data_IF_472544408564
#
_entry.id   IF_472544408564
#
_cell.length_a   1.000
_cell.length_b   1.000
_cell.length_c   1.000
_cell.angle_alpha   90.00
_cell.angle_beta   90.00
_cell.angle_gamma   90.00
#
_symmetry.space_group_name_H-M   'P 1'
#
loop_
_entity.id
_entity.type
_entity.pdbx_description
1 polymer ?
#
# COMPACT_ATOMS: atom_id res chain seq x y z
N UNK A 1 -14.72 -29.90 -0.01
CA UNK A 1 -13.34 -30.07 -0.45
C UNK A 1 -12.93 -28.76 -1.08
N UNK A 2 -11.94 -28.07 -0.51
CA UNK A 2 -11.99 -26.62 -0.43
C UNK A 2 -10.65 -26.06 -0.90
N UNK A 3 -10.57 -25.91 -2.22
CA UNK A 3 -9.40 -25.48 -2.99
C UNK A 3 -9.90 -24.54 -4.08
N UNK A 4 -10.47 -23.41 -3.67
CA UNK A 4 -10.92 -22.35 -4.59
C UNK A 4 -10.83 -20.97 -3.92
N UNK A 5 -10.05 -20.84 -2.85
CA UNK A 5 -9.85 -19.60 -2.13
C UNK A 5 -9.03 -18.65 -3.00
N UNK A 6 -9.63 -17.57 -3.48
CA UNK A 6 -8.95 -16.59 -4.32
C UNK A 6 -8.65 -15.40 -3.43
N UNK A 7 -7.40 -14.93 -3.42
CA UNK A 7 -6.98 -13.76 -2.66
C UNK A 7 -6.62 -12.63 -3.62
N UNK A 8 -5.99 -11.58 -3.08
CA UNK A 8 -5.64 -10.36 -3.79
C UNK A 8 -4.48 -10.60 -4.77
N UNK A 9 -3.93 -9.54 -5.37
CA UNK A 9 -2.78 -9.60 -6.25
C UNK A 9 -1.86 -8.44 -5.91
N UNK A 10 -0.67 -8.42 -6.52
CA UNK A 10 0.28 -7.32 -6.44
C UNK A 10 -0.30 -6.09 -7.14
N UNK A 11 -1.21 -6.28 -8.11
CA UNK A 11 -2.07 -5.24 -8.63
C UNK A 11 -2.97 -4.73 -7.51
N UNK A 12 -3.87 -5.58 -6.99
CA UNK A 12 -4.96 -5.12 -6.12
C UNK A 12 -4.45 -4.47 -4.84
N UNK A 13 -3.51 -5.08 -4.10
CA UNK A 13 -3.02 -4.50 -2.85
C UNK A 13 -2.43 -3.11 -3.11
N UNK A 14 -1.73 -2.95 -4.24
CA UNK A 14 -1.18 -1.67 -4.63
C UNK A 14 -2.30 -0.72 -5.08
N UNK A 15 -3.27 -1.18 -5.87
CA UNK A 15 -4.38 -0.37 -6.36
C UNK A 15 -5.22 0.17 -5.23
N UNK A 16 -5.38 -0.57 -4.13
CA UNK A 16 -6.07 -0.08 -2.93
C UNK A 16 -5.31 1.16 -2.44
N UNK A 17 -4.04 0.99 -2.09
CA UNK A 17 -3.19 2.02 -1.52
C UNK A 17 -3.06 3.23 -2.47
N UNK A 18 -2.96 2.98 -3.77
CA UNK A 18 -2.82 4.02 -4.79
C UNK A 18 -4.12 4.78 -4.93
N UNK A 19 -5.26 4.08 -5.09
CA UNK A 19 -6.58 4.69 -5.23
C UNK A 19 -6.89 5.54 -4.01
N UNK A 20 -6.39 5.12 -2.83
CA UNK A 20 -6.57 5.87 -1.60
C UNK A 20 -5.83 7.21 -1.68
N UNK A 21 -4.51 7.15 -1.86
CA UNK A 21 -3.70 8.37 -1.75
C UNK A 21 -3.89 9.30 -2.95
N UNK A 22 -4.36 8.79 -4.10
CA UNK A 22 -4.77 9.63 -5.21
C UNK A 22 -5.89 10.60 -4.82
N UNK A 23 -6.60 10.33 -3.72
CA UNK A 23 -7.70 11.15 -3.23
C UNK A 23 -7.24 12.09 -2.12
N UNK A 24 -5.93 12.14 -1.85
CA UNK A 24 -5.32 12.88 -0.75
C UNK A 24 -4.06 13.63 -1.19
N UNK A 25 -3.68 13.59 -2.47
CA UNK A 25 -2.60 14.41 -3.02
C UNK A 25 -1.99 13.74 -4.26
N UNK A 26 -0.71 13.99 -4.50
CA UNK A 26 -0.01 13.58 -5.71
C UNK A 26 1.32 12.95 -5.35
N UNK A 27 1.56 11.79 -5.94
CA UNK A 27 2.68 10.92 -5.65
C UNK A 27 3.79 11.22 -6.66
N UNK A 28 5.03 11.39 -6.18
CA UNK A 28 6.24 11.37 -6.98
C UNK A 28 6.57 9.94 -7.38
N UNK A 29 6.56 9.00 -6.43
CA UNK A 29 6.91 7.60 -6.67
C UNK A 29 6.05 6.73 -5.77
N UNK A 30 5.46 5.70 -6.36
CA UNK A 30 4.79 4.60 -5.69
C UNK A 30 5.54 3.34 -6.11
N UNK A 31 5.72 2.43 -5.17
CA UNK A 31 6.27 1.09 -5.33
C UNK A 31 5.84 0.29 -4.11
N UNK A 32 6.20 -0.97 -4.08
CA UNK A 32 6.00 -1.81 -2.92
C UNK A 32 7.39 -2.32 -2.58
N UNK A 33 7.71 -2.37 -1.30
CA UNK A 33 8.97 -2.95 -0.86
C UNK A 33 8.77 -4.37 -0.32
N UNK A 34 7.53 -4.84 -0.26
CA UNK A 34 7.14 -6.05 0.46
C UNK A 34 5.72 -6.36 0.04
N UNK A 35 5.52 -7.49 -0.63
CA UNK A 35 4.24 -7.90 -1.17
C UNK A 35 3.98 -9.32 -0.73
N UNK A 36 2.78 -9.48 -0.22
CA UNK A 36 2.24 -10.72 0.26
C UNK A 36 1.34 -11.32 -0.81
N UNK A 37 1.87 -12.25 -1.58
CA UNK A 37 1.09 -13.16 -2.40
C UNK A 37 0.38 -14.26 -1.57
N UNK A 38 0.47 -14.21 -0.24
CA UNK A 38 -0.04 -15.23 0.69
C UNK A 38 -1.03 -14.65 1.71
N UNK A 39 -1.11 -13.32 1.83
CA UNK A 39 -1.96 -12.57 2.74
C UNK A 39 -2.39 -11.31 1.97
N UNK A 40 -3.14 -10.39 2.58
CA UNK A 40 -3.64 -9.19 1.93
C UNK A 40 -3.09 -8.01 2.73
N UNK A 41 -1.83 -7.65 2.49
CA UNK A 41 -1.12 -6.60 3.21
C UNK A 41 -0.31 -5.79 2.19
N UNK A 42 0.09 -4.55 2.50
CA UNK A 42 0.86 -3.72 1.58
C UNK A 42 1.70 -2.71 2.34
N UNK A 43 3.03 -2.73 2.18
CA UNK A 43 3.94 -1.69 2.69
C UNK A 43 4.95 -1.28 1.59
N UNK A 44 5.27 0.01 1.58
CA UNK A 44 6.34 0.59 0.78
C UNK A 44 6.43 2.10 0.96
N UNK A 45 5.84 2.68 2.02
CA UNK A 45 5.61 4.11 2.12
C UNK A 45 5.01 4.70 0.85
N UNK A 46 5.26 5.98 0.62
CA UNK A 46 4.85 6.73 -0.57
C UNK A 46 5.57 8.07 -0.51
N UNK A 47 6.02 8.55 -1.67
CA UNK A 47 6.89 9.69 -1.84
C UNK A 47 6.06 10.71 -2.63
N UNK A 48 5.81 11.90 -2.10
CA UNK A 48 5.12 13.00 -2.79
C UNK A 48 6.15 13.87 -3.53
N UNK A 49 5.72 14.59 -4.57
CA UNK A 49 6.57 15.56 -5.28
C UNK A 49 7.09 16.65 -4.33
N UNK A 50 6.27 16.98 -3.33
CA UNK A 50 6.46 18.14 -2.46
C UNK A 50 7.42 17.85 -1.31
N UNK A 51 7.94 16.62 -1.24
CA UNK A 51 8.93 16.21 -0.25
C UNK A 51 8.28 15.80 1.06
N UNK A 52 7.39 14.80 1.02
CA UNK A 52 6.63 14.29 2.16
C UNK A 52 6.66 12.76 2.04
N UNK A 53 7.69 12.11 2.58
CA UNK A 53 7.78 10.65 2.60
C UNK A 53 7.01 10.16 3.82
N UNK A 54 6.00 9.31 3.59
CA UNK A 54 5.23 8.66 4.65
C UNK A 54 5.39 7.16 4.50
N UNK A 55 5.48 6.41 5.59
CA UNK A 55 5.26 4.97 5.63
C UNK A 55 3.75 4.73 5.62
N UNK A 56 3.33 3.55 5.18
CA UNK A 56 1.95 3.16 4.93
C UNK A 56 1.93 1.65 5.16
N UNK A 57 1.00 1.17 5.99
CA UNK A 57 0.78 -0.25 6.23
C UNK A 57 -0.72 -0.46 6.21
N UNK A 58 -1.19 -1.12 5.15
CA UNK A 58 -2.54 -1.63 5.07
C UNK A 58 -2.48 -3.04 5.64
N UNK A 59 -3.09 -3.26 6.80
CA UNK A 59 -3.16 -4.53 7.49
C UNK A 59 -4.64 -4.84 7.76
N UNK A 60 -5.25 -5.67 6.91
CA UNK A 60 -6.65 -6.11 6.95
C UNK A 60 -7.64 -4.95 6.71
N UNK A 61 -7.76 -4.06 7.68
CA UNK A 61 -8.68 -2.94 7.77
C UNK A 61 -8.05 -1.74 8.49
N UNK A 62 -6.92 -1.92 9.19
CA UNK A 62 -6.11 -0.84 9.74
C UNK A 62 -5.26 -0.33 8.58
N UNK A 63 -5.50 0.88 8.08
CA UNK A 63 -4.58 1.53 7.15
C UNK A 63 -3.82 2.58 7.94
N UNK A 64 -2.76 2.13 8.61
CA UNK A 64 -1.91 2.96 9.42
C UNK A 64 -0.88 3.64 8.52
N UNK A 65 -0.35 4.78 8.95
CA UNK A 65 0.69 5.52 8.27
C UNK A 65 1.41 6.41 9.28
N UNK A 66 2.59 6.92 8.93
CA UNK A 66 3.31 7.92 9.72
C UNK A 66 4.38 8.56 8.85
N UNK A 67 4.98 9.67 9.29
CA UNK A 67 6.10 10.30 8.59
C UNK A 67 7.32 9.38 8.70
N UNK A 68 8.15 9.33 7.66
CA UNK A 68 9.45 8.69 7.76
C UNK A 68 10.41 9.66 8.44
N UNK A 69 10.80 9.36 9.68
CA UNK A 69 11.79 10.06 10.49
C UNK A 69 12.60 8.98 11.21
N UNK A 70 13.88 8.90 10.86
CA UNK A 70 14.88 8.08 11.53
C UNK A 70 15.71 8.99 12.42
#
# INVERSE_FOLDING_TARGET
GDDRKLMKTQEELTEIVRDHFSDMGEIATLYVQVYESSLESLVGGVIFEDGRHYTFVYENEDLVYEEEVL
#
